data_IF_740380182093
#
_entry.id   IF_740380182093
#
_cell.length_a   1.000
_cell.length_b   1.000
_cell.length_c   1.000
_cell.angle_alpha   90.00
_cell.angle_beta   90.00
_cell.angle_gamma   90.00
#
_symmetry.space_group_name_H-M   'P 1'
#
loop_
_entity.id
_entity.type
_entity.pdbx_description
1 polymer ?
#
# COMPACT_ATOMS: atom_id res chain seq x y z
N UNK A 1 59.99 55.98 -11.37
CA UNK A 1 59.00 54.90 -11.13
C UNK A 1 57.94 55.40 -10.66
N UNK A 2 57.27 56.20 -11.74
CA UNK A 2 56.22 55.35 -12.36
C UNK A 2 55.15 54.12 -11.84
N UNK A 3 53.75 54.83 -12.04
CA UNK A 3 52.40 54.11 -12.05
C UNK A 3 51.93 53.78 -10.48
N UNK A 4 50.37 54.55 -10.30
CA UNK A 4 49.37 54.24 -10.92
C UNK A 4 48.54 53.01 -10.32
N UNK A 5 47.51 53.40 -9.29
CA UNK A 5 46.07 52.61 -9.35
C UNK A 5 45.88 51.30 -9.56
N UNK A 6 45.23 50.88 -8.76
CA UNK A 6 44.24 50.09 -8.41
C UNK A 6 43.15 50.12 -7.30
N UNK A 7 41.84 50.85 -7.31
CA UNK A 7 40.44 50.97 -6.74
C UNK A 7 39.86 49.37 -7.28
N UNK A 8 39.55 48.73 -5.97
CA UNK A 8 38.67 47.79 -6.42
C UNK A 8 37.91 47.72 -5.05
N UNK A 9 36.57 48.36 -5.09
CA UNK A 9 35.56 48.11 -4.31
C UNK A 9 34.86 46.80 -3.84
N UNK A 10 35.39 46.07 -3.03
CA UNK A 10 35.04 44.57 -2.74
C UNK A 10 33.53 44.63 -2.08
N UNK A 11 32.17 45.04 -2.68
CA UNK A 11 31.09 45.16 -2.31
C UNK A 11 30.58 43.36 -1.86
N UNK A 12 30.77 43.17 -0.93
CA UNK A 12 30.59 41.84 0.45
C UNK A 12 28.79 42.42 0.62
N UNK A 13 28.19 41.77 -0.21
CA UNK A 13 26.55 41.28 0.17
C UNK A 13 26.89 40.16 1.21
N UNK A 14 26.49 40.72 2.33
CA UNK A 14 25.93 40.09 3.67
C UNK A 14 24.81 39.86 3.10
N UNK A 15 24.64 38.29 2.13
CA UNK A 15 23.59 37.63 2.52
C UNK A 15 22.95 36.65 3.76
N UNK A 16 22.23 37.36 4.78
CA UNK A 16 21.55 36.69 6.19
C UNK A 16 21.07 35.18 5.51
N UNK A 17 21.63 34.40 5.66
CA UNK A 17 20.53 33.19 5.41
C UNK A 17 19.62 32.35 6.83
N UNK A 18 19.03 33.10 6.67
CA UNK A 18 17.98 32.83 8.04
C UNK A 18 17.59 31.16 7.76
N UNK A 19 18.82 30.71 8.67
CA UNK A 19 18.18 28.71 9.57
C UNK A 19 17.43 28.67 10.32
N UNK A 20 16.28 28.76 9.48
CA UNK A 20 14.99 28.40 10.21
C UNK A 20 15.21 26.82 9.73
N UNK A 21 14.61 26.13 11.16
CA UNK A 21 14.54 24.44 11.19
C UNK A 21 13.31 24.32 10.18
N UNK A 22 13.55 23.76 9.36
CA UNK A 22 12.26 22.74 9.37
C UNK A 22 12.96 21.17 8.95
N UNK A 23 12.43 20.77 10.25
CA UNK A 23 12.37 19.02 10.69
C UNK A 23 11.55 18.57 9.39
N UNK A 24 12.17 17.64 8.48
CA UNK A 24 11.17 16.96 7.57
C UNK A 24 10.74 16.09 8.59
N UNK A 25 10.14 15.94 9.57
CA UNK A 25 8.81 15.18 9.68
C UNK A 25 8.19 15.31 8.36
N UNK A 26 8.32 14.27 7.95
CA UNK A 26 7.19 13.69 6.79
C UNK A 26 6.11 13.90 7.28
N UNK A 27 5.27 15.40 7.27
CA UNK A 27 4.16 15.70 7.12
C UNK A 27 3.03 14.25 6.59
N UNK A 28 2.40 13.45 7.85
CA UNK A 28 1.26 12.95 7.46
C UNK A 28 0.54 14.29 8.00
N UNK A 29 0.12 15.59 6.74
CA UNK A 29 -0.81 16.14 6.81
C UNK A 29 -2.08 15.11 7.23
N UNK A 30 -2.60 14.99 8.74
CA UNK A 30 -4.11 14.44 8.37
C UNK A 30 -4.73 15.08 7.27
N UNK A 31 -5.20 14.52 6.23
CA UNK A 31 -6.40 15.13 5.58
C UNK A 31 -7.67 15.12 6.02
N UNK A 32 -7.95 16.23 6.05
CA UNK A 32 -9.05 16.69 6.74
C UNK A 32 -10.27 15.85 6.00
N UNK A 33 -10.82 14.71 6.64
CA UNK A 33 -11.73 14.04 6.27
C UNK A 33 -11.19 12.04 6.33
N UNK A 34 -10.18 12.07 6.55
CA UNK A 34 -9.95 10.70 6.83
C UNK A 34 -9.93 10.13 8.38
N UNK A 35 -11.35 9.30 8.29
CA UNK A 35 -11.89 8.76 9.87
C UNK A 35 -11.97 7.27 10.05
N UNK A 36 -11.18 6.92 11.43
CA UNK A 36 -11.24 5.82 11.39
C UNK A 36 -12.65 5.17 11.07
N UNK A 37 -12.94 3.90 10.36
CA UNK A 37 -13.80 3.09 10.79
C UNK A 37 -14.08 2.24 11.02
N UNK A 38 -14.60 2.94 13.06
CA UNK A 38 -15.13 2.46 14.00
C UNK A 38 -14.21 1.74 14.81
N UNK A 39 -14.26 1.87 16.27
CA UNK A 39 -13.45 1.89 16.89
C UNK A 39 -12.22 0.91 16.43
N UNK A 40 -10.88 1.05 16.49
CA UNK A 40 -9.88 -0.19 16.67
C UNK A 40 -10.45 -0.96 17.22
N UNK A 41 -9.90 -2.78 16.60
CA UNK A 41 -10.40 -3.83 17.44
C UNK A 41 -11.89 -4.52 17.79
N UNK A 42 -12.74 -3.54 17.00
CA UNK A 42 -14.02 -3.98 17.20
C UNK A 42 -14.50 -5.31 16.57
N UNK A 43 -15.26 -6.02 17.80
CA UNK A 43 -15.37 -6.77 17.88
C UNK A 43 -16.48 -8.07 16.32
N UNK A 44 -17.09 -6.61 15.63
CA UNK A 44 -18.00 -7.17 14.51
C UNK A 44 -17.31 -6.97 13.27
N UNK A 45 -18.07 -7.74 12.88
CA UNK A 45 -17.76 -7.45 10.99
C UNK A 45 -18.06 -6.21 10.44
N UNK A 46 -17.32 -5.62 9.80
CA UNK A 46 -17.59 -4.28 9.01
C UNK A 46 -17.89 -5.06 7.61
N UNK A 47 -19.05 -4.14 6.96
CA UNK A 47 -19.49 -3.94 5.38
C UNK A 47 -19.11 -2.90 4.83
N UNK A 48 -18.68 -2.90 3.96
CA UNK A 48 -18.61 -1.46 3.33
C UNK A 48 -20.25 -1.45 2.42
N UNK A 49 -20.30 -0.42 2.72
CA UNK A 49 -21.92 -0.41 2.58
C UNK A 49 -22.08 -0.28 0.77
N UNK A 50 -21.34 0.56 0.06
CA UNK A 50 -21.05 0.60 -1.72
C UNK A 50 -20.80 -0.38 -1.97
N UNK A 51 -20.51 -1.92 -1.38
CA UNK A 51 -19.53 -2.77 -2.42
C UNK A 51 -19.99 -4.15 -2.18
N UNK A 52 -20.46 -3.68 -0.43
CA UNK A 52 -21.28 -5.42 0.43
C UNK A 52 -19.89 -6.23 0.45
N UNK A 53 -19.04 -5.35 0.59
CA UNK A 53 -17.70 -6.37 0.63
C UNK A 53 -17.74 -6.74 2.37
N UNK A 54 -17.62 -7.82 2.71
CA UNK A 54 -17.60 -7.80 4.54
C UNK A 54 -15.92 -8.23 4.99
N UNK A 55 -15.79 -7.44 5.76
CA UNK A 55 -14.23 -7.37 6.77
C UNK A 55 -14.70 -7.81 7.83
N UNK A 56 -14.61 -9.38 8.30
CA UNK A 56 -14.78 -10.17 9.45
C UNK A 56 -13.61 -9.69 10.33
N UNK A 57 -13.86 -9.76 12.33
CA UNK A 57 -12.49 -9.36 12.90
C UNK A 57 -11.03 -10.50 12.47
N UNK A 58 -11.86 -11.10 12.35
CA UNK A 58 -10.82 -13.08 12.09
C UNK A 58 -11.02 -13.64 11.09
N UNK A 59 -10.42 -13.45 10.36
CA UNK A 59 -10.34 -14.04 8.60
C UNK A 59 -8.69 -15.83 9.30
N UNK A 60 -9.13 -16.60 9.49
CA UNK A 60 -8.12 -17.97 9.62
C UNK A 60 -7.04 -17.30 10.77
N UNK A 61 -5.83 -17.26 10.34
CA UNK A 61 -4.97 -16.57 11.22
C UNK A 61 -4.82 -15.41 11.53
N UNK A 62 -5.43 -14.00 10.44
CA UNK A 62 -5.43 -12.69 10.51
C UNK A 62 -6.34 -12.38 11.27
N UNK A 63 -5.79 -11.37 12.33
CA UNK A 63 -6.88 -10.49 13.28
C UNK A 63 -6.55 -9.35 12.64
N UNK A 64 -7.94 -8.59 12.39
CA UNK A 64 -8.12 -6.96 11.63
C UNK A 64 -7.20 -6.42 13.14
N UNK A 65 -6.87 -5.23 12.60
CA UNK A 65 -6.17 -4.29 13.63
C UNK A 65 -7.28 -2.66 13.23
N UNK A 66 -6.95 -2.34 12.11
CA UNK A 66 -7.47 -1.28 11.82
C UNK A 66 -8.33 -1.15 10.38
N UNK A 67 -9.07 0.42 10.48
CA UNK A 67 -10.03 0.43 8.89
C UNK A 67 -9.65 1.77 8.89
N UNK A 68 -9.51 2.17 7.61
CA UNK A 68 -9.09 3.48 6.97
C UNK A 68 -10.30 3.53 5.99
N UNK A 69 -11.31 5.02 5.94
CA UNK A 69 -11.46 5.33 5.01
C UNK A 69 -10.77 6.56 4.45
N UNK A 70 -10.31 5.98 2.56
CA UNK A 70 -9.47 6.88 2.34
C UNK A 70 -10.40 7.79 1.04
N UNK A 71 -11.66 7.91 1.40
CA UNK A 71 -12.02 9.05 0.52
C UNK A 71 -13.18 9.28 1.66
N UNK A 72 -13.45 10.69 1.10
CA UNK A 72 -14.95 11.40 1.92
C UNK A 72 -16.08 10.84 1.84
N UNK A 73 -16.13 9.89 0.58
CA UNK A 73 -18.01 9.56 0.42
C UNK A 73 -17.76 7.93 1.27
N UNK A 74 -16.49 7.81 1.72
CA UNK A 74 -16.95 5.81 2.11
C UNK A 74 -16.30 4.91 0.72
N UNK A 75 -16.19 5.08 -0.07
CA UNK A 75 -16.09 4.25 -1.49
C UNK A 75 -14.94 3.67 -1.61
N UNK A 76 -13.70 4.47 -0.52
CA UNK A 76 -12.28 3.70 -0.90
C UNK A 76 -12.20 3.06 0.58
N UNK A 77 -11.96 1.97 1.04
CA UNK A 77 -11.78 1.55 2.03
C UNK A 77 -10.44 0.19 2.41
N UNK A 78 -9.58 0.77 2.96
CA UNK A 78 -8.66 0.08 3.60
C UNK A 78 -8.98 -0.87 5.04
N UNK A 79 -8.60 -1.75 5.01
CA UNK A 79 -8.52 -2.86 6.17
C UNK A 79 -7.23 -3.43 6.48
N UNK A 80 -6.58 -3.36 7.58
CA UNK A 80 -5.47 -4.02 7.91
C UNK A 80 -5.65 -5.05 9.07
N UNK A 81 -4.94 -6.54 8.61
CA UNK A 81 -5.25 -7.26 9.14
C UNK A 81 -3.09 -7.96 9.77
N UNK A 82 -2.98 -8.40 10.91
CA UNK A 82 -1.99 -8.84 11.25
C UNK A 82 -1.76 -10.46 11.36
N UNK A 83 -1.09 -11.60 10.65
CA UNK A 83 -0.92 -12.94 11.30
C UNK A 83 -0.42 -12.87 12.57
N UNK A 84 -0.39 -13.98 13.90
CA UNK A 84 0.56 -14.15 14.63
C UNK A 84 1.80 -14.29 14.37
N UNK A 85 1.86 -15.16 12.36
CA UNK A 85 2.96 -15.65 12.00
C UNK A 85 4.29 -14.31 11.89
N UNK A 86 3.16 -12.67 12.06
CA UNK A 86 4.57 -12.02 11.41
C UNK A 86 3.86 -11.39 10.03
N UNK A 87 2.53 -11.43 9.55
CA UNK A 87 2.44 -11.20 8.29
C UNK A 87 1.55 -9.97 8.25
N UNK A 88 1.59 -8.71 7.76
CA UNK A 88 1.14 -7.65 7.55
C UNK A 88 0.27 -8.04 6.31
N UNK A 89 -0.77 -7.70 6.24
CA UNK A 89 -2.12 -7.58 5.02
C UNK A 89 -3.11 -6.36 5.02
N UNK A 90 -2.91 -5.69 4.20
CA UNK A 90 -4.01 -4.93 3.96
C UNK A 90 -4.63 -5.21 2.54
N UNK A 91 -6.23 -5.10 2.95
CA UNK A 91 -6.96 -5.42 1.97
C UNK A 91 -7.82 -4.22 1.63
N UNK A 92 -7.73 -3.29 0.23
CA UNK A 92 -8.23 -1.84 -0.15
C UNK A 92 -9.45 -2.35 -1.10
N UNK A 93 -10.82 -1.82 -0.89
CA UNK A 93 -12.25 -1.96 -1.64
C UNK A 93 -12.08 -0.60 -2.45
N UNK A 94 -11.85 -0.14 -3.68
CA UNK A 94 -12.16 0.98 -3.94
C UNK A 94 -12.75 1.48 -5.39
N UNK A 95 -13.30 2.31 -5.74
CA UNK A 95 -13.95 2.39 -7.20
C UNK A 95 -13.09 2.38 -8.29
N UNK A 96 -13.22 1.34 -9.32
CA UNK A 96 -12.20 0.76 -10.85
C UNK A 96 -12.48 2.24 -12.00
N UNK A 97 -13.40 3.18 -11.86
CA UNK A 97 -13.74 4.48 -12.29
C UNK A 97 -12.78 5.78 -12.15
N UNK A 98 -11.80 5.71 -11.01
CA UNK A 98 -10.45 6.18 -10.69
C UNK A 98 -9.22 6.33 -11.51
N UNK A 99 -9.90 4.84 -13.19
CA UNK A 99 -8.67 5.01 -13.73
C UNK A 99 -9.04 6.02 -15.15
N UNK A 100 -8.46 6.96 -15.32
CA UNK A 100 -8.67 8.26 -16.00
C UNK A 100 -7.89 8.27 -17.32
N UNK A 101 -7.38 6.68 -18.23
CA UNK A 101 -7.00 7.39 -18.76
C UNK A 101 -7.57 6.37 -20.08
N UNK A 102 -7.71 6.77 -21.04
CA UNK A 102 -8.40 6.80 -22.34
C UNK A 102 -8.53 5.50 -23.02
N UNK A 103 -9.54 4.63 -23.17
CA UNK A 103 -9.80 3.17 -23.27
C UNK A 103 -9.28 2.83 -24.11
N UNK A 104 -7.98 2.01 -24.56
CA UNK A 104 -7.18 1.32 -25.31
C UNK A 104 -6.41 0.19 -24.62
N UNK A 105 -6.53 0.09 -23.24
CA UNK A 105 -6.11 -1.17 -22.62
C UNK A 105 -6.95 -1.37 -21.60
N UNK A 106 -7.00 -2.94 -21.11
CA UNK A 106 -7.40 -3.22 -19.69
C UNK A 106 -7.62 -2.60 -18.38
N UNK A 107 -8.56 -1.79 -18.28
CA UNK A 107 -8.50 -1.64 -16.86
C UNK A 107 -8.06 -1.96 -15.77
N UNK A 108 -7.58 -3.15 -15.36
CA UNK A 108 -7.51 -3.99 -14.62
C UNK A 108 -5.58 -4.02 -14.86
N UNK A 109 -5.30 -4.04 -16.01
CA UNK A 109 -3.52 -4.02 -16.29
C UNK A 109 -3.12 -2.64 -16.07
N UNK A 110 -3.64 -1.29 -16.59
CA UNK A 110 -2.98 -0.59 -16.26
C UNK A 110 -2.72 0.21 -15.16
N UNK A 111 -4.06 -0.42 -14.16
CA UNK A 111 -4.65 -0.08 -13.21
C UNK A 111 -3.00 -0.70 -12.02
N UNK A 112 -3.15 -2.07 -12.18
CA UNK A 112 -2.31 -2.62 -11.51
C UNK A 112 -0.89 -2.64 -11.98
N UNK A 113 -0.27 -1.61 -12.78
CA UNK A 113 1.30 -0.95 -13.76
C UNK A 113 1.46 0.02 -12.72
N UNK A 114 -0.08 1.32 -12.47
CA UNK A 114 0.40 1.99 -11.56
C UNK A 114 0.41 2.08 -10.54
N UNK A 115 -0.41 1.05 -9.84
CA UNK A 115 -0.42 0.57 -8.28
C UNK A 115 1.50 -0.10 -7.75
N UNK A 116 1.73 -0.99 -8.68
CA UNK A 116 2.81 -1.90 -8.41
C UNK A 116 4.31 -0.39 -8.43
N UNK A 117 4.08 0.11 -9.62
CA UNK A 117 4.89 1.01 -9.95
C UNK A 117 5.06 2.12 -8.46
N UNK A 118 3.91 2.65 -7.92
CA UNK A 118 3.75 3.05 -6.47
C UNK A 118 4.28 2.88 -5.75
N UNK A 119 4.11 1.32 -5.67
CA UNK A 119 5.18 0.23 -4.20
C UNK A 119 6.78 0.80 -4.89
N UNK A 120 7.06 0.67 -6.25
CA UNK A 120 8.36 0.38 -6.55
C UNK A 120 9.03 2.18 -6.50
N UNK A 121 8.58 3.09 -6.82
CA UNK A 121 8.77 4.38 -6.26
C UNK A 121 9.04 4.85 -4.76
N UNK A 122 8.26 4.48 -4.15
CA UNK A 122 8.27 4.63 -2.40
C UNK A 122 9.48 3.83 -1.87
N UNK A 123 9.78 2.71 -2.58
CA UNK A 123 10.52 1.73 -1.47
C UNK A 123 11.95 1.53 -2.60
N UNK A 124 12.95 2.21 -2.28
CA UNK A 124 14.31 2.76 -3.48
C UNK A 124 14.80 1.65 -3.55
N UNK A 125 14.77 0.64 -2.51
CA UNK A 125 15.42 -0.98 -2.63
C UNK A 125 14.42 -2.23 -2.75
N UNK A 126 13.63 -1.92 -3.26
CA UNK A 126 12.34 -2.71 -3.82
C UNK A 126 12.90 -3.55 -5.15
N UNK A 127 12.84 -4.56 -5.57
CA UNK A 127 12.89 -5.22 -7.00
C UNK A 127 11.56 -6.43 -6.91
N UNK A 128 11.49 -6.07 -8.34
CA UNK A 128 10.58 -6.94 -8.84
C UNK A 128 10.78 -8.24 -8.85
N UNK A 129 10.34 -9.39 -8.06
CA UNK A 129 11.09 -11.00 -8.50
C UNK A 129 10.34 -11.63 -9.20
N UNK A 130 9.20 -11.24 -9.35
CA UNK A 130 7.65 -11.97 -9.94
C UNK A 130 6.64 -10.81 -10.53
N UNK A 131 5.80 -11.47 -11.68
CA UNK A 131 4.62 -10.82 -11.92
C UNK A 131 4.23 -11.41 -12.75
N UNK A 132 2.52 -11.66 -12.68
CA UNK A 132 2.02 -12.26 -13.68
C UNK A 132 0.32 -12.41 -13.42
N UNK A 133 -0.40 -13.40 -14.24
CA UNK A 133 -2.27 -13.90 -13.52
C UNK A 133 -2.11 -14.27 -12.09
N UNK A 134 -2.93 -13.24 -11.15
CA UNK A 134 -3.50 -14.14 -9.87
C UNK A 134 -4.69 -14.77 -10.41
N UNK A 135 -5.37 -15.65 -9.67
CA UNK A 135 -6.47 -16.57 -9.39
C UNK A 135 -6.92 -16.59 -7.71
N UNK A 136 -8.55 -16.02 -7.59
CA UNK A 136 -9.12 -16.07 -6.73
C UNK A 136 -10.54 -17.40 -7.02
N UNK A 137 -10.80 -17.93 -6.27
CA UNK A 137 -12.06 -19.46 -6.37
C UNK A 137 -12.42 -18.91 -5.39
N UNK A 138 -14.21 -18.21 -5.51
CA UNK A 138 -15.32 -18.22 -4.28
C UNK A 138 -16.35 -18.49 -5.09
N UNK A 139 -17.21 -19.28 -3.61
CA UNK A 139 -18.90 -19.56 -4.35
C UNK A 139 -19.01 -20.12 -5.55
N UNK A 140 -18.20 -20.61 -5.99
CA UNK A 140 -18.07 -21.43 -7.09
C UNK A 140 -17.62 -20.64 -8.46
N UNK A 141 -17.23 -19.51 -8.33
CA UNK A 141 -16.73 -18.01 -9.62
C UNK A 141 -15.55 -18.00 -9.11
N UNK A 142 -14.80 -18.00 -10.10
CA UNK A 142 -13.52 -17.85 -10.62
C UNK A 142 -12.70 -16.36 -10.80
N UNK A 143 -12.15 -15.67 -10.22
CA UNK A 143 -11.76 -13.98 -10.07
C UNK A 143 -10.59 -14.08 -11.10
N UNK A 144 -10.28 -13.51 -12.08
CA UNK A 144 -9.13 -13.14 -12.54
C UNK A 144 -8.68 -12.16 -12.28
N UNK A 145 -7.25 -12.12 -11.66
CA UNK A 145 -6.78 -10.68 -11.39
C UNK A 145 -4.86 -10.53 -11.91
N UNK A 146 -4.44 -9.83 -11.20
CA UNK A 146 -2.47 -9.52 -11.38
C UNK A 146 -1.93 -9.57 -9.98
N UNK A 147 -0.71 -10.15 -10.05
CA UNK A 147 0.11 -10.23 -9.07
C UNK A 147 1.23 -9.44 -9.37
N UNK A 148 2.19 -9.07 -8.22
CA UNK A 148 3.50 -8.91 -8.39
C UNK A 148 4.18 -9.09 -6.70
N UNK A 149 5.38 -9.86 -6.88
CA UNK A 149 6.11 -10.17 -5.61
C UNK A 149 7.33 -9.06 -5.61
N UNK A 150 7.63 -8.82 -4.97
CA UNK A 150 8.80 -7.45 -4.85
C UNK A 150 9.55 -8.14 -3.37
N UNK A 151 11.15 -7.93 -3.73
CA UNK A 151 11.86 -8.03 -2.60
C UNK A 151 11.65 -6.29 -1.75
N UNK A 152 12.00 -6.25 -0.74
CA UNK A 152 12.25 -4.70 0.39
C UNK A 152 12.80 -4.95 1.08
N UNK A 153 13.32 -4.07 1.83
CA UNK A 153 13.91 -4.40 3.45
C UNK A 153 12.76 -4.67 3.90
N UNK A 154 13.31 -5.61 5.40
CA UNK A 154 12.00 -5.82 6.31
C UNK A 154 11.89 -4.79 7.30
N UNK A 155 10.54 -4.01 7.24
CA UNK A 155 9.77 -3.10 7.85
C UNK A 155 9.70 -3.25 9.23
N UNK A 156 10.17 -4.34 9.33
CA UNK A 156 9.98 -4.57 10.55
C UNK A 156 11.34 -4.43 11.79
N UNK A 157 12.51 -4.27 10.87
CA UNK A 157 13.62 -4.45 11.15
C UNK A 157 13.46 -2.99 12.63
N UNK A 158 13.38 -3.74 13.62
CA UNK A 158 13.25 -2.59 15.26
C UNK A 158 14.98 -1.54 15.18
N UNK A 159 16.02 -2.59 14.17
CA UNK A 159 17.35 -2.31 14.57
C UNK A 159 17.67 -1.16 14.01
N UNK A 160 18.72 0.27 14.63
CA UNK A 160 19.17 0.75 13.73
C UNK A 160 19.73 0.69 12.37
N UNK A 161 20.00 1.87 11.25
CA UNK A 161 20.84 1.41 9.93
C UNK A 161 21.82 0.75 9.77
N UNK A 162 21.53 -0.66 9.67
CA UNK A 162 22.77 -1.76 9.87
C UNK A 162 22.77 -1.88 8.34
N UNK A 163 23.76 -2.32 7.31
CA UNK A 163 24.05 -2.72 6.41
C UNK A 163 24.02 -4.19 6.40
N UNK A 164 23.05 -5.08 6.81
CA UNK A 164 22.76 -5.96 6.65
C UNK A 164 20.86 -6.34 7.52
N UNK A 165 20.05 -4.84 7.12
CA UNK A 165 18.58 -5.72 7.29
C UNK A 165 17.86 -6.83 6.81
N UNK A 166 17.38 -7.58 7.27
CA UNK A 166 16.54 -8.48 6.82
C UNK A 166 15.60 -8.20 5.68
N UNK A 167 15.93 -9.23 4.67
CA UNK A 167 14.87 -9.22 3.84
C UNK A 167 13.82 -9.29 3.61
N UNK A 168 12.49 -8.74 3.17
CA UNK A 168 11.41 -8.39 3.32
C UNK A 168 10.67 -8.71 2.08
N UNK A 169 9.40 -9.54 1.56
CA UNK A 169 8.98 -9.68 0.63
C UNK A 169 7.51 -8.57 0.62
N UNK A 170 7.01 -8.01 -0.53
CA UNK A 170 5.96 -7.03 -0.93
C UNK A 170 5.31 -8.09 -1.86
N UNK A 171 4.29 -9.28 -1.45
CA UNK A 171 2.82 -9.78 -2.51
C UNK A 171 1.80 -8.73 -2.78
N UNK A 172 2.18 -8.25 -3.90
CA UNK A 172 0.63 -7.28 -4.69
C UNK A 172 -0.32 -7.90 -5.34
N UNK A 173 -1.17 -7.90 -4.92
CA UNK A 173 -2.53 -8.77 -5.72
C UNK A 173 -3.50 -7.74 -5.99
N UNK A 174 -4.08 -7.67 -7.42
CA UNK A 174 -4.93 -6.83 -7.41
C UNK A 174 -6.54 -7.86 -8.53
N UNK A 175 -7.38 -7.47 -8.32
CA UNK A 175 -8.60 -8.21 -8.89
C UNK A 175 -9.57 -7.26 -8.95
N UNK A 176 -10.78 -7.09 -10.25
CA UNK A 176 -11.85 -6.35 -10.59
C UNK A 176 -12.97 -7.49 -10.26
N UNK A 177 -14.05 -6.84 -9.34
CA UNK A 177 -15.37 -7.11 -8.47
C UNK A 177 -16.23 -6.30 -9.16
N UNK A 178 -17.18 -6.38 -10.33
CA UNK A 178 -17.90 -5.14 -10.60
C UNK A 178 -17.19 -3.81 -11.29
N UNK A 179 -17.31 -2.51 -10.15
CA UNK A 179 -17.07 -1.33 -10.38
C UNK A 179 -16.36 -1.35 -9.32
N UNK A 180 -15.34 -2.11 -8.74
CA UNK A 180 -14.74 -1.87 -7.90
C UNK A 180 -13.43 -2.88 -8.21
N UNK A 181 -12.10 -2.09 -7.56
CA UNK A 181 -10.63 -3.20 -7.53
C UNK A 181 -10.68 -3.61 -6.13
N UNK A 182 -10.36 -4.74 -6.10
CA UNK A 182 -10.17 -4.98 -4.69
C UNK A 182 -8.28 -5.55 -5.17
N UNK A 183 -7.65 -4.75 -3.71
CA UNK A 183 -6.18 -4.88 -3.56
C UNK A 183 -5.54 -5.67 -2.32
N UNK A 184 -4.92 -6.68 -2.67
CA UNK A 184 -4.19 -7.27 -1.49
C UNK A 184 -2.69 -6.93 -1.70
N UNK A 185 -2.32 -6.43 -0.51
CA UNK A 185 -0.79 -5.83 -0.17
C UNK A 185 -0.51 -6.50 1.37
N UNK A 186 0.57 -7.78 0.71
CA UNK A 186 0.90 -8.76 2.16
C UNK A 186 2.53 -8.59 2.07
N UNK A 187 3.18 -7.97 3.27
CA UNK A 187 4.49 -8.18 3.56
C UNK A 187 4.50 -8.78 5.09
N UNK A 188 6.10 -9.61 4.40
CA UNK A 188 6.16 -10.34 5.57
C UNK A 188 7.65 -10.69 5.29
N UNK A 189 8.69 -11.12 6.43
CA UNK A 189 10.11 -11.25 6.03
C UNK A 189 10.17 -13.09 5.12
N UNK A 190 11.38 -12.65 4.42
CA UNK A 190 11.59 -13.49 3.43
C UNK A 190 12.01 -15.08 4.06
N UNK A 191 12.64 -15.10 4.82
CA UNK A 191 12.51 -16.12 6.16
C UNK A 191 11.18 -17.19 6.24
N UNK A 192 10.09 -16.45 6.33
CA UNK A 192 8.86 -17.56 6.83
C UNK A 192 8.18 -17.13 4.99
N UNK A 193 8.62 -16.98 4.13
CA UNK A 193 8.10 -16.88 2.81
C UNK A 193 6.94 -18.01 2.77
N UNK A 194 7.75 -19.49 2.33
CA UNK A 194 7.03 -20.74 1.96
C UNK A 194 5.19 -21.24 2.97
N UNK A 195 5.60 -20.15 4.55
CA UNK A 195 4.39 -20.04 5.38
C UNK A 195 3.30 -19.42 5.74
N UNK A 196 4.09 -17.99 5.19
CA UNK A 196 3.23 -16.83 4.17
C UNK A 196 2.59 -16.88 3.37
N UNK A 197 2.91 -17.78 2.11
CA UNK A 197 2.25 -17.92 0.91
C UNK A 197 1.10 -18.93 1.20
N UNK A 198 1.54 -20.12 2.00
CA UNK A 198 0.59 -21.20 2.90
C UNK A 198 -0.88 -19.87 3.56
N UNK A 199 -0.67 -19.31 4.37
CA UNK A 199 -1.42 -18.65 5.26
C UNK A 199 -2.32 -17.36 4.02
N UNK A 200 -1.71 -16.81 3.43
CA UNK A 200 -2.36 -15.97 2.62
C UNK A 200 -2.99 -16.40 1.30
N UNK A 201 -2.59 -17.64 0.86
CA UNK A 201 -4.15 -18.48 0.06
C UNK A 201 -5.05 -18.84 1.03
N UNK A 202 -4.59 -19.21 2.25
CA UNK A 202 -6.23 -19.42 3.14
C UNK A 202 -6.76 -18.20 3.72
N UNK A 203 -6.19 -17.49 3.84
CA UNK A 203 -6.59 -15.97 4.08
C UNK A 203 -7.85 -15.41 2.73
N UNK A 204 -6.99 -15.68 1.62
CA UNK A 204 -7.67 -15.11 0.18
C UNK A 204 -8.77 -16.11 0.09
N UNK A 205 -9.08 -17.55 0.36
CA UNK A 205 -10.22 -18.24 0.09
C UNK A 205 -11.03 -18.11 1.30
N UNK A 206 -10.68 -17.63 2.43
CA UNK A 206 -11.94 -17.31 3.72
C UNK A 206 -12.33 -16.22 3.79
N UNK A 207 -11.67 -15.01 3.30
CA UNK A 207 -12.56 -13.53 3.14
C UNK A 207 -13.07 -13.63 1.76
N UNK A 208 -14.76 -13.43 2.35
CA UNK A 208 -15.77 -13.63 1.34
C UNK A 208 -15.86 -12.59 0.80
N UNK A 209 -15.80 -12.83 -0.68
CA UNK A 209 -16.35 -11.49 -2.16
C UNK A 209 -17.98 -11.67 -1.51
N UNK A 210 -18.54 -10.52 -2.10
CA UNK A 210 -19.88 -10.43 -2.27
C UNK A 210 -20.31 -10.92 -3.67
N UNK A 211 -21.31 -11.44 -3.78
CA UNK A 211 -22.00 -11.92 -5.12
C UNK A 211 -22.29 -11.08 -5.59
N UNK A 212 -21.98 -11.28 -7.58
CA UNK A 212 -21.62 -10.01 -8.29
C UNK A 212 -23.55 -10.26 -8.45
N UNK A 213 -24.58 -10.71 -7.72
CA UNK A 213 -26.18 -10.53 -7.96
C UNK A 213 -26.09 -9.63 -6.82
N UNK A 214 -26.73 -8.59 -6.86
CA UNK A 214 -27.33 -7.60 -6.12
C UNK A 214 -27.48 -6.37 -7.29
#
# INVERSE_FOLDING_TARGET
>A
MISFFSFTRGFRVLVAAVSTCLLISCIYSEIPGLRPLGPEGSDESYVHEFSNFVFPKKVGHFLRLDMHNNDRHGRDVSVEYNSDTGIMLTVQVYPAWRSTLEVRKDPLEEHFQGVMGTVLRNSPDAQLISEGPARVTQNGKSYSGKMAVMTMQDFRAKSKPSRKRPKGISDLRLFRLGEYFIKYRMAYSEAIRGKAEKEIKGFMISLKWPSEEG
#
